data_IF_345132157817
#
_entry.id   IF_345132157817
#
_cell.length_a   1.000
_cell.length_b   1.000
_cell.length_c   1.000
_cell.angle_alpha   90.00
_cell.angle_beta   90.00
_cell.angle_gamma   90.00
#
_symmetry.space_group_name_H-M   'P 1'
#
loop_
_entity.id
_entity.type
_entity.pdbx_description
1 polymer ?
#
# COMPACT_ATOMS: atom_id res chain seq x y z
N UNK A 1 -19.84 89.29 -2.30
CA UNK A 1 -19.52 88.56 -1.08
C UNK A 1 -20.57 87.28 -1.11
N UNK A 2 -20.05 86.01 -1.51
CA UNK A 2 -21.11 84.78 -1.78
C UNK A 2 -20.92 84.32 -0.74
N UNK A 3 -22.62 84.27 0.52
CA UNK A 3 -22.09 83.93 1.98
C UNK A 3 -22.37 82.09 1.51
N UNK A 4 -21.84 81.74 2.29
CA UNK A 4 -21.74 80.02 2.44
C UNK A 4 -22.80 79.41 3.41
N UNK A 5 -23.72 78.99 3.59
CA UNK A 5 -24.65 78.31 4.11
C UNK A 5 -24.34 76.95 4.51
N UNK A 6 -23.88 77.00 5.83
CA UNK A 6 -23.72 75.23 6.10
C UNK A 6 -24.90 74.36 5.71
N UNK A 7 -24.50 73.01 5.41
CA UNK A 7 -25.33 71.93 5.29
C UNK A 7 -25.73 71.46 6.67
N UNK A 8 -27.27 71.47 6.16
CA UNK A 8 -28.48 70.91 7.84
C UNK A 8 -27.44 69.43 8.18
N UNK A 9 -27.55 69.49 9.73
CA UNK A 9 -26.86 68.39 10.32
C UNK A 9 -27.45 67.24 9.82
N UNK A 10 -28.79 66.69 9.43
CA UNK A 10 -28.83 65.20 9.19
C UNK A 10 -28.41 64.83 8.28
N UNK A 11 -27.39 65.67 7.03
CA UNK A 11 -27.10 65.00 6.36
C UNK A 11 -25.41 64.29 6.60
N UNK A 12 -25.33 64.96 7.88
CA UNK A 12 -23.81 64.58 8.51
C UNK A 12 -23.58 63.20 9.11
N UNK A 13 -25.01 63.04 9.53
CA UNK A 13 -25.07 61.45 10.42
C UNK A 13 -25.54 60.67 9.17
N UNK A 14 -25.85 60.77 7.87
CA UNK A 14 -25.77 59.88 6.98
C UNK A 14 -24.80 59.35 6.88
N UNK A 15 -23.73 60.18 6.49
CA UNK A 15 -22.51 59.74 5.69
C UNK A 15 -21.33 58.96 6.51
N UNK A 16 -21.18 59.66 8.04
CA UNK A 16 -20.82 58.58 8.64
C UNK A 16 -21.27 57.08 9.03
N UNK A 17 -23.02 57.34 9.11
CA UNK A 17 -23.64 55.40 9.15
C UNK A 17 -22.87 54.69 7.99
N UNK A 18 -22.99 55.27 6.41
CA UNK A 18 -22.57 54.79 5.56
C UNK A 18 -20.99 54.15 5.32
N UNK A 19 -20.05 55.12 5.94
CA UNK A 19 -18.92 54.88 6.15
C UNK A 19 -18.28 53.86 6.97
N UNK A 20 -19.54 53.68 8.10
CA UNK A 20 -19.11 52.29 9.33
C UNK A 20 -19.71 51.10 8.41
N UNK A 21 -20.59 51.14 7.87
CA UNK A 21 -20.97 49.80 7.76
C UNK A 21 -20.10 49.12 6.27
N UNK A 22 -19.43 50.49 5.71
CA UNK A 22 -18.64 49.98 4.18
C UNK A 22 -17.33 49.13 4.79
N UNK A 23 -16.42 49.70 6.09
CA UNK A 23 -15.73 49.36 6.78
C UNK A 23 -15.95 47.84 7.35
N UNK A 24 -16.76 47.57 7.94
CA UNK A 24 -17.67 46.07 8.73
C UNK A 24 -17.56 45.51 7.89
N UNK A 25 -18.00 44.95 6.79
CA UNK A 25 -17.75 44.22 5.21
C UNK A 25 -16.62 43.76 5.30
N UNK A 26 -15.17 44.46 4.99
CA UNK A 26 -13.90 44.10 5.05
C UNK A 26 -13.09 43.59 6.33
N UNK A 27 -13.70 42.90 7.33
CA UNK A 27 -13.31 42.18 7.92
C UNK A 27 -13.84 41.10 8.29
N UNK A 28 -14.42 40.58 7.71
CA UNK A 28 -14.56 38.98 7.67
C UNK A 28 -13.55 38.25 7.10
N UNK A 29 -12.79 37.58 7.54
CA UNK A 29 -11.79 36.74 7.06
C UNK A 29 -12.12 36.14 5.95
N UNK A 30 -11.56 35.82 4.60
CA UNK A 30 -12.42 34.87 3.31
C UNK A 30 -12.20 33.85 4.03
N UNK A 31 -13.70 32.96 3.99
CA UNK A 31 -14.00 31.60 4.71
C UNK A 31 -13.01 30.79 4.21
N UNK A 32 -11.53 30.07 4.89
CA UNK A 32 -11.05 29.05 4.23
C UNK A 32 -11.55 28.04 3.51
N UNK A 33 -11.37 28.39 2.10
CA UNK A 33 -12.21 27.14 1.75
C UNK A 33 -11.68 25.89 2.11
N UNK A 34 -12.27 25.12 3.04
CA UNK A 34 -11.89 23.95 3.75
C UNK A 34 -11.66 22.68 2.60
N UNK A 35 -10.95 22.88 2.15
CA UNK A 35 -10.18 21.53 1.28
C UNK A 35 -10.94 20.43 2.19
N UNK A 36 -11.87 20.09 1.09
CA UNK A 36 -12.29 18.80 1.06
C UNK A 36 -11.67 17.74 1.86
N UNK A 37 -11.66 17.09 2.86
CA UNK A 37 -10.99 15.82 3.49
C UNK A 37 -10.68 14.56 1.88
N UNK A 38 -9.51 14.30 1.83
CA UNK A 38 -8.78 13.35 0.31
C UNK A 38 -9.20 11.93 1.01
N UNK A 39 -9.76 10.96 0.51
CA UNK A 39 -9.33 9.65 0.49
C UNK A 39 -8.98 8.95 -0.97
N UNK A 40 -8.13 7.77 -1.17
CA UNK A 40 -7.67 7.49 -1.84
C UNK A 40 -6.98 6.20 -2.39
N UNK A 41 -7.46 5.86 -3.39
CA UNK A 41 -7.77 4.16 -3.81
C UNK A 41 -6.33 3.71 -4.86
N UNK A 42 -6.20 2.94 -4.83
CA UNK A 42 -5.00 1.88 -5.69
C UNK A 42 -5.56 2.34 -7.39
N UNK A 43 -4.97 3.00 -8.23
CA UNK A 43 -5.39 3.29 -9.28
C UNK A 43 -5.76 2.26 -10.56
N UNK A 44 -4.71 1.15 -10.04
CA UNK A 44 -4.61 -0.30 -11.24
C UNK A 44 -5.15 -1.11 -10.24
N UNK A 45 -5.56 -1.25 -9.16
CA UNK A 45 -5.42 -2.28 -8.19
C UNK A 45 -5.88 -3.94 -8.58
N UNK A 46 -4.74 -4.80 -8.11
CA UNK A 46 -4.96 -6.23 -8.46
C UNK A 46 -6.28 -7.13 -7.66
N UNK A 47 -5.83 -8.26 -8.03
CA UNK A 47 -7.71 -9.04 -7.40
C UNK A 47 -6.89 -9.34 -6.01
N UNK A 48 -7.91 -9.85 -5.55
CA UNK A 48 -7.69 -9.70 -4.09
C UNK A 48 -7.37 -11.65 -4.18
N UNK A 49 -6.22 -11.47 -3.47
CA UNK A 49 -5.60 -13.01 -2.98
C UNK A 49 -6.87 -13.80 -2.73
N UNK A 50 -7.26 -15.25 -3.52
CA UNK A 50 -8.46 -15.87 -3.24
C UNK A 50 -7.96 -16.63 -1.82
N UNK A 51 -8.97 -16.89 -1.39
CA UNK A 51 -9.13 -18.54 -0.31
C UNK A 51 -9.81 -18.78 -0.15
N UNK A 52 -10.01 -19.75 0.85
CA UNK A 52 -11.64 -20.61 1.13
C UNK A 52 -10.68 -21.43 2.59
N UNK A 53 -12.19 -21.18 3.42
CA UNK A 53 -11.92 -21.70 4.83
C UNK A 53 -13.03 -21.74 5.12
N UNK A 54 -13.10 -22.64 6.31
CA UNK A 54 -14.32 -22.40 7.29
C UNK A 54 -14.66 -21.37 8.49
N UNK A 55 -16.05 -20.82 8.47
CA UNK A 55 -15.95 -19.59 9.71
C UNK A 55 -16.75 -20.52 10.54
N UNK A 56 -16.84 -19.81 12.01
CA UNK A 56 -16.94 -20.18 12.94
C UNK A 56 -18.34 -20.92 13.24
N UNK A 57 -19.07 -20.78 12.22
CA UNK A 57 -20.35 -21.54 12.15
C UNK A 57 -20.16 -22.99 11.12
N UNK A 58 -19.28 -22.73 10.64
CA UNK A 58 -18.73 -23.91 10.12
C UNK A 58 -19.07 -24.07 7.96
N UNK A 59 -19.55 -22.77 8.09
CA UNK A 59 -20.27 -22.08 6.90
C UNK A 59 -19.02 -22.74 6.00
N UNK A 60 -19.14 -22.58 4.41
CA UNK A 60 -17.53 -22.11 3.30
C UNK A 60 -17.64 -20.40 2.98
N UNK A 61 -16.08 -19.80 3.69
CA UNK A 61 -15.74 -18.49 3.71
C UNK A 61 -14.99 -18.73 2.52
N UNK A 62 -15.54 -17.92 1.11
CA UNK A 62 -14.20 -17.48 0.30
C UNK A 62 -14.85 -15.97 -0.21
N UNK A 63 -13.89 -15.73 -1.30
CA UNK A 63 -13.85 -14.38 -1.41
C UNK A 63 -15.03 -13.90 -3.14
N UNK A 64 -14.84 -15.33 -3.50
CA UNK A 64 -15.98 -15.41 -4.98
C UNK A 64 -17.03 -15.22 -4.93
N UNK A 65 -17.70 -16.02 -3.13
CA UNK A 65 -19.25 -15.63 -3.12
C UNK A 65 -19.37 -14.32 -2.45
N UNK A 66 -18.29 -13.72 -2.09
CA UNK A 66 -18.44 -11.88 -2.41
C UNK A 66 -18.75 -10.66 -3.29
N UNK A 67 -18.38 -11.18 -4.84
CA UNK A 67 -18.58 -10.78 -5.99
C UNK A 67 -19.86 -10.26 -6.03
N UNK A 68 -19.58 -8.59 -6.62
CA UNK A 68 -20.83 -7.87 -6.56
C UNK A 68 -20.73 -7.12 -5.30
N UNK A 69 -20.35 -7.41 -4.38
CA UNK A 69 -20.09 -6.64 -2.92
C UNK A 69 -18.98 -5.88 -2.70
N UNK A 70 -19.08 -4.67 -1.83
CA UNK A 70 -17.47 -4.29 -1.38
C UNK A 70 -17.11 -5.09 0.09
N UNK A 71 -16.04 -4.94 -0.24
CA UNK A 71 -15.52 -6.45 1.38
C UNK A 71 -14.48 -5.74 1.54
N UNK A 72 -14.74 -5.54 3.16
CA UNK A 72 -13.82 -4.95 4.22
C UNK A 72 -13.33 -6.65 4.91
N UNK A 73 -11.79 -7.08 4.50
CA UNK A 73 -11.25 -7.65 5.51
C UNK A 73 -10.44 -7.97 6.00
N UNK A 74 -10.48 -8.29 7.41
CA UNK A 74 -10.03 -7.48 8.40
C UNK A 74 -9.39 -8.55 9.15
N UNK A 75 -8.12 -8.21 9.32
CA UNK A 75 -7.07 -9.22 10.27
C UNK A 75 -7.09 -8.65 11.36
N UNK A 76 -7.19 -9.48 12.39
CA UNK A 76 -7.74 -9.37 13.98
C UNK A 76 -7.05 -9.91 15.24
N UNK A 77 -6.98 -9.89 16.47
CA UNK A 77 -6.63 -10.70 17.08
C UNK A 77 -7.94 -10.86 18.55
N UNK A 78 -8.22 -11.33 19.55
CA UNK A 78 -9.04 -10.77 20.80
C UNK A 78 -8.27 -10.02 21.26
N UNK A 79 -6.35 -10.53 21.77
CA UNK A 79 -6.12 -9.56 22.68
C UNK A 79 -5.43 -8.53 22.29
N UNK A 80 -5.62 -7.60 20.78
CA UNK A 80 -5.31 -6.48 20.24
C UNK A 80 -6.28 -6.23 20.89
N UNK A 81 -6.02 -4.53 21.49
CA UNK A 81 -6.93 -3.64 22.11
C UNK A 81 -7.07 -2.93 21.15
N UNK A 82 -6.62 -2.32 19.79
CA UNK A 82 -7.19 -1.33 18.73
C UNK A 82 -7.99 -2.31 17.95
N UNK A 83 -8.10 -3.63 17.89
CA UNK A 83 -8.97 -4.08 16.85
C UNK A 83 -10.56 -4.31 17.60
N UNK A 84 -10.11 -4.26 18.92
CA UNK A 84 -11.34 -4.97 19.78
C UNK A 84 -12.32 -3.30 19.89
N UNK A 85 -11.53 -1.81 19.59
CA UNK A 85 -12.19 -0.68 19.77
C UNK A 85 -13.09 -0.70 18.30
N UNK A 86 -12.44 -0.75 17.55
CA UNK A 86 -13.16 -0.93 16.01
C UNK A 86 -14.28 -1.70 15.57
N UNK A 87 -14.43 -2.67 16.05
CA UNK A 87 -15.82 -4.33 16.41
C UNK A 87 -16.88 -3.12 16.34
N UNK A 88 -17.24 -2.53 16.99
CA UNK A 88 -18.72 -2.13 17.11
C UNK A 88 -18.92 -1.20 15.96
N UNK A 89 -17.80 -0.57 15.68
CA UNK A 89 -18.44 0.19 14.11
C UNK A 89 -18.40 -0.23 13.17
N UNK A 90 -17.86 -1.61 12.58
CA UNK A 90 -17.58 -2.78 11.86
C UNK A 90 -19.04 -3.29 12.00
N UNK A 91 -19.56 -3.71 13.09
CA UNK A 91 -20.46 -4.25 13.30
C UNK A 91 -21.73 -3.34 12.73
N UNK A 92 -21.69 -2.13 13.15
CA UNK A 92 -22.92 -1.01 12.36
C UNK A 92 -22.69 -0.56 11.16
N UNK A 93 -21.76 -0.98 10.22
CA UNK A 93 -21.51 -1.14 8.80
C UNK A 93 -21.81 -2.19 8.31
N UNK A 94 -21.62 -3.38 8.94
CA UNK A 94 -22.23 -4.61 8.26
C UNK A 94 -23.66 -4.29 8.19
N UNK A 95 -24.67 -3.78 9.36
CA UNK A 95 -25.57 -3.79 9.69
C UNK A 95 -26.18 -2.88 8.47
N UNK A 96 -25.81 -1.64 8.41
CA UNK A 96 -26.09 -0.47 7.29
C UNK A 96 -26.36 -0.85 6.03
N UNK A 97 -25.13 -1.76 5.17
CA UNK A 97 -24.91 -1.73 4.47
C UNK A 97 -24.80 -3.68 3.95
N UNK A 98 -25.71 -3.96 5.07
CA UNK A 98 -25.55 -5.74 4.48
C UNK A 98 -25.86 -6.24 2.79
N UNK A 99 -26.27 -5.31 2.08
CA UNK A 99 -26.84 -6.29 0.73
C UNK A 99 -25.98 -5.78 -0.60
N UNK A 100 -24.87 -4.88 0.29
CA UNK A 100 -23.84 -3.84 -0.90
C UNK A 100 -22.16 -3.95 -0.04
N UNK A 101 -21.84 -4.27 0.93
CA UNK A 101 -21.00 -4.54 2.01
C UNK A 101 -21.38 -6.21 2.32
N UNK A 102 -19.79 -6.67 2.53
CA UNK A 102 -19.58 -8.05 3.46
C UNK A 102 -18.20 -7.15 4.45
N UNK A 103 -18.63 -7.37 5.48
CA UNK A 103 -17.43 -7.19 6.59
C UNK A 103 -16.96 -8.83 6.59
N UNK A 104 -15.64 -9.39 6.73
CA UNK A 104 -15.20 -11.10 6.56
C UNK A 104 -13.87 -10.46 8.20
N UNK A 105 -13.95 -11.26 9.40
CA UNK A 105 -13.02 -10.90 10.68
C UNK A 105 -12.04 -12.43 10.24
N UNK A 106 -10.75 -12.36 9.94
CA UNK A 106 -9.83 -12.79 9.91
C UNK A 106 -9.30 -13.09 11.14
N UNK A 107 -9.26 -14.17 11.88
CA UNK A 107 -8.75 -13.90 13.37
C UNK A 107 -6.98 -14.54 13.34
N UNK A 108 -5.90 -14.12 13.81
CA UNK A 108 -4.42 -14.21 13.43
C UNK A 108 -3.89 -14.57 15.12
N UNK A 109 -3.09 -15.87 15.50
CA UNK A 109 -2.54 -15.69 16.35
C UNK A 109 -3.54 -16.38 17.60
N UNK A 110 -4.76 -16.93 16.94
CA UNK A 110 -5.71 -17.65 18.17
C UNK A 110 -5.50 -19.51 18.20
N UNK A 111 -5.48 -20.10 19.09
CA UNK A 111 -5.13 -21.54 19.41
C UNK A 111 -6.60 -21.98 20.40
N UNK A 112 -7.06 -21.15 20.73
CA UNK A 112 -8.40 -21.83 21.45
C UNK A 112 -9.52 -20.75 20.69
N UNK A 113 -9.99 -21.90 19.96
CA UNK A 113 -11.59 -21.51 19.02
C UNK A 113 -12.85 -21.19 19.57
N UNK A 114 -12.83 -21.99 20.93
CA UNK A 114 -14.18 -21.66 21.54
C UNK A 114 -13.95 -20.77 22.76
N UNK A 115 -12.66 -19.81 23.28
CA UNK A 115 -12.40 -18.48 23.43
C UNK A 115 -13.27 -17.65 22.41
N UNK A 116 -12.35 -17.61 21.54
CA UNK A 116 -13.08 -16.60 19.81
C UNK A 116 -14.32 -17.04 19.64
N UNK A 117 -15.10 -17.98 19.75
CA UNK A 117 -16.55 -18.39 19.56
C UNK A 117 -17.35 -17.36 20.94
N UNK A 118 -16.80 -17.51 22.42
CA UNK A 118 -17.50 -17.31 23.13
C UNK A 118 -17.46 -15.66 22.89
N UNK A 119 -16.25 -14.84 22.43
CA UNK A 119 -15.38 -13.39 22.15
C UNK A 119 -16.61 -13.12 21.11
N UNK A 120 -16.67 -13.85 20.14
CA UNK A 120 -17.69 -12.88 18.96
C UNK A 120 -19.21 -12.60 19.30
N UNK A 121 -19.44 -14.06 20.07
CA UNK A 121 -21.13 -14.09 20.56
C UNK A 121 -21.27 -12.69 21.48
N UNK A 122 -20.46 -12.52 22.66
CA UNK A 122 -20.33 -11.69 23.66
C UNK A 122 -20.26 -10.12 22.82
N UNK A 123 -19.17 -9.55 21.63
CA UNK A 123 -19.69 -8.43 20.81
C UNK A 123 -20.47 -8.77 19.67
N UNK A 124 -21.38 -9.68 19.62
CA UNK A 124 -22.27 -9.15 19.09
C UNK A 124 -21.82 -9.35 17.73
N UNK A 125 -21.09 -9.92 17.20
CA UNK A 125 -20.30 -9.26 15.83
C UNK A 125 -21.59 -10.31 14.63
N UNK A 126 -22.01 -9.59 13.90
CA UNK A 126 -22.51 -9.70 12.52
C UNK A 126 -22.26 -9.73 11.10
N UNK A 127 -21.37 -10.22 10.99
CA UNK A 127 -20.33 -10.66 10.24
C UNK A 127 -19.77 -12.08 10.34
N UNK A 128 -19.40 -12.59 9.36
CA UNK A 128 -18.29 -13.96 9.37
C UNK A 128 -16.81 -13.82 9.83
N UNK A 129 -16.57 -14.87 10.57
CA UNK A 129 -15.32 -14.47 11.31
C UNK A 129 -14.76 -16.01 11.29
N UNK A 130 -13.43 -16.33 10.86
CA UNK A 130 -12.82 -17.16 10.74
C UNK A 130 -11.05 -17.35 11.44
N UNK A 131 -10.61 -18.30 11.37
CA UNK A 131 -9.08 -18.44 11.60
C UNK A 131 -8.53 -18.29 10.09
N UNK A 132 -7.15 -17.50 10.39
CA UNK A 132 -6.91 -16.94 9.08
C UNK A 132 -5.32 -17.81 9.12
N UNK A 133 -5.15 -18.85 8.85
CA UNK A 133 -4.30 -19.86 8.05
C UNK A 133 -3.07 -18.74 7.62
N UNK A 134 -1.63 -19.44 8.13
CA UNK A 134 -0.44 -18.65 7.92
C UNK A 134 -0.43 -18.48 5.87
N UNK A 135 -0.78 -19.30 5.26
CA UNK A 135 -0.68 -18.75 3.73
C UNK A 135 -1.27 -18.17 3.68
N UNK A 136 -2.87 -17.55 4.35
CA UNK A 136 -3.39 -16.48 3.60
C UNK A 136 -2.82 -14.75 4.39
N UNK A 137 -2.15 -15.33 5.65
CA UNK A 137 -1.37 -13.96 5.96
C UNK A 137 -0.46 -13.77 5.12
N UNK A 138 0.33 -14.64 4.60
CA UNK A 138 1.58 -14.12 3.54
C UNK A 138 1.01 -13.93 1.99
N UNK A 139 0.02 -14.69 2.04
CA UNK A 139 -1.00 -13.72 0.14
C UNK A 139 -0.81 -12.59 0.57
N UNK A 140 -1.47 -12.39 1.10
CA UNK A 140 -1.82 -10.59 2.03
C UNK A 140 -0.57 -9.77 2.64
N UNK A 141 0.64 -10.64 1.94
CA UNK A 141 1.90 -9.38 2.09
C UNK A 141 2.63 -9.69 3.66
N UNK A 142 1.94 -10.76 4.37
CA UNK A 142 2.41 -10.83 5.72
C UNK A 142 1.87 -9.80 6.82
N UNK A 143 1.03 -9.98 7.53
CA UNK A 143 0.30 -9.48 8.86
C UNK A 143 1.42 -8.91 9.50
N UNK A 144 2.36 -7.66 9.25
CA UNK A 144 3.04 -7.20 10.02
C UNK A 144 2.33 -6.65 11.57
N UNK A 145 1.26 -6.07 11.58
CA UNK A 145 0.58 -5.56 12.35
C UNK A 145 -0.61 -5.06 12.78
N UNK A 146 -1.35 -5.36 13.66
CA UNK A 146 -2.87 -5.31 14.09
C UNK A 146 -3.95 -4.26 14.58
N UNK A 147 -5.03 -3.88 13.87
CA UNK A 147 -5.87 -4.62 12.94
C UNK A 147 -4.74 -4.24 11.03
N UNK A 148 -5.26 -4.90 10.60
CA UNK A 148 -4.73 -4.78 8.75
C UNK A 148 -6.09 -4.86 8.38
N UNK A 149 -6.61 -3.96 7.81
CA UNK A 149 -8.11 -3.96 7.28
C UNK A 149 -7.80 -3.91 5.45
N UNK A 150 -7.33 -4.69 4.48
CA UNK A 150 -8.32 -4.40 3.50
C UNK A 150 -9.43 -4.24 2.85
N UNK A 151 -9.72 -2.60 1.61
CA UNK A 151 -10.76 -2.63 1.09
C UNK A 151 -10.98 -3.17 -0.45
N UNK A 152 -11.63 -3.97 -0.83
CA UNK A 152 -11.61 -4.89 -1.95
C UNK A 152 -12.84 -4.05 -2.40
N UNK A 153 -12.50 -3.85 -3.77
CA UNK A 153 -14.13 -3.62 -4.40
C UNK A 153 -15.09 -4.34 -4.81
N UNK A 154 -16.47 -4.72 -5.51
CA UNK A 154 -16.97 -5.11 -5.70
C UNK A 154 -16.62 -6.01 -7.33
N UNK A 155 -15.60 -6.18 -7.93
CA UNK A 155 -15.05 -6.22 -9.07
C UNK A 155 -13.59 -7.83 -7.78
N UNK A 156 -13.37 -7.20 -6.68
CA UNK A 156 -12.50 -7.85 -5.82
C UNK A 156 -11.17 -7.75 -5.92
N UNK A 157 -11.43 -6.62 -6.48
CA UNK A 157 -9.97 -5.89 -6.42
C UNK A 157 -9.37 -5.32 -5.31
N UNK A 158 -8.11 -5.41 -4.85
CA UNK A 158 -7.35 -4.47 -3.11
C UNK A 158 -7.46 -2.77 -3.77
N UNK A 159 -8.41 -2.02 -3.18
CA UNK A 159 -7.87 -0.83 -3.63
C UNK A 159 -7.52 -0.01 -2.43
N UNK A 160 -7.50 -0.08 -1.35
CA UNK A 160 -6.56 0.43 0.03
C UNK A 160 -6.37 -0.90 0.87
N UNK A 161 -5.58 -0.45 1.83
CA UNK A 161 -4.89 -1.03 2.72
C UNK A 161 -4.70 -0.31 4.24
N UNK A 162 -5.26 -0.58 4.89
CA UNK A 162 -5.40 0.18 6.46
C UNK A 162 -4.73 -0.67 7.73
N UNK A 163 -3.11 -0.15 8.40
CA UNK A 163 -2.81 -0.93 9.46
C UNK A 163 -2.82 0.01 10.31
N UNK A 164 -3.16 -0.61 11.20
CA UNK A 164 -3.86 0.36 12.54
C UNK A 164 -5.18 0.62 12.61
N UNK A 165 -5.46 1.28 14.10
CA UNK A 165 -6.38 1.60 14.20
C UNK A 165 -6.90 2.84 13.22
N UNK A 166 -7.90 3.26 12.52
CA UNK A 166 -8.43 4.41 11.62
C UNK A 166 -9.56 4.89 12.44
N UNK A 167 -10.01 5.88 11.77
CA UNK A 167 -11.45 6.83 12.70
C UNK A 167 -12.09 6.18 11.63
N UNK A 168 -13.50 5.15 12.65
CA UNK A 168 -14.10 4.51 11.52
C UNK A 168 -14.90 5.59 10.29
N UNK A 169 -15.14 6.97 10.73
CA UNK A 169 -15.68 7.33 9.25
C UNK A 169 -15.09 7.56 8.03
N UNK A 170 -14.15 6.87 8.04
CA UNK A 170 -12.86 6.79 6.75
C UNK A 170 -13.45 5.84 6.16
N UNK A 171 -13.61 4.57 7.00
CA UNK A 171 -14.02 3.15 6.41
C UNK A 171 -15.68 3.29 5.90
N UNK A 172 -16.55 3.86 6.36
CA UNK A 172 -17.89 4.19 6.09
C UNK A 172 -17.88 4.92 4.63
N UNK A 173 -16.83 6.19 4.82
CA UNK A 173 -16.74 6.87 3.48
C UNK A 173 -16.27 6.79 2.10
N UNK A 174 -14.94 5.40 2.25
CA UNK A 174 -14.70 4.51 1.30
C UNK A 174 -15.60 3.79 0.65
N UNK A 175 -16.34 3.06 1.55
CA UNK A 175 -17.44 2.20 1.20
C UNK A 175 -18.48 2.69 0.38
N UNK A 176 -19.15 3.77 0.73
CA UNK A 176 -19.83 4.56 0.14
C UNK A 176 -19.57 4.96 -1.18
N UNK A 177 -18.11 5.82 -1.09
CA UNK A 177 -17.55 6.08 -2.70
C UNK A 177 -17.41 4.84 -3.50
N UNK A 178 -17.06 3.92 -3.29
CA UNK A 178 -17.30 2.57 -3.89
C UNK A 178 -18.34 2.21 -4.19
N UNK A 179 -19.33 2.38 -3.70
CA UNK A 179 -20.78 1.67 -4.25
C UNK A 179 -21.44 3.02 -4.79
N UNK A 180 -20.93 4.07 -5.45
CA UNK A 180 -21.39 5.52 -5.73
C UNK A 180 -22.08 6.37 -5.15
N UNK A 181 -22.12 6.09 -4.04
CA UNK A 181 -23.00 6.91 -2.68
C UNK A 181 -22.37 8.30 -2.69
N UNK A 182 -23.29 9.44 -1.98
CA UNK A 182 -22.54 10.89 -1.89
C UNK A 182 -21.57 10.87 -1.09
N UNK A 183 -20.24 11.59 -1.74
CA UNK A 183 -19.22 12.08 -0.13
C UNK A 183 -18.71 13.02 -0.08
N UNK A 184 -18.70 13.88 0.75
CA UNK A 184 -17.96 14.71 0.81
C UNK A 184 -16.99 15.02 0.83
N UNK A 185 -15.98 14.27 0.76
CA UNK A 185 -14.50 14.01 0.53
C UNK A 185 -14.20 14.46 -1.29
N UNK A 186 -12.40 14.49 -1.78
CA UNK A 186 -12.01 14.50 -2.99
C UNK A 186 -11.42 12.85 -2.81
N UNK A 187 -11.85 12.43 -4.16
CA UNK A 187 -11.44 10.91 -4.55
C UNK A 187 -10.14 11.07 -5.46
N UNK A 188 -9.09 10.39 -4.77
CA UNK A 188 -7.74 10.63 -5.83
C UNK A 188 -7.40 8.88 -6.15
N UNK A 189 -6.50 8.67 -6.87
CA UNK A 189 -5.81 7.73 -7.17
C UNK A 189 -4.22 7.86 -6.92
N UNK A 190 -3.54 6.93 -6.35
CA UNK A 190 -2.25 6.30 -6.26
C UNK A 190 -1.51 5.41 -7.08
N UNK A 191 -0.49 4.99 -7.36
CA UNK A 191 0.46 4.23 -7.87
C UNK A 191 0.54 3.07 -6.50
N UNK A 192 0.21 1.89 -6.33
CA UNK A 192 0.62 0.83 -5.53
C UNK A 192 2.17 0.73 -5.57
N UNK A 193 3.08 1.05 -4.90
CA UNK A 193 4.34 0.50 -4.50
C UNK A 193 5.19 -0.33 -3.57
N UNK A 194 4.62 -1.18 -3.21
CA UNK A 194 4.31 -1.87 -2.32
C UNK A 194 3.93 -1.98 -1.20
N UNK A 195 2.94 -0.73 -0.60
CA UNK A 195 2.54 -0.57 0.30
C UNK A 195 1.22 -1.16 0.24
N UNK A 196 0.89 -1.81 -0.29
CA UNK A 196 -0.62 -2.54 -0.61
C UNK A 196 -0.36 -4.19 -0.62
N UNK A 197 0.40 -4.77 -2.05
CA UNK A 197 1.09 -5.61 -1.81
C UNK A 197 2.85 -5.51 -2.35
N UNK A 198 3.58 -5.92 -1.37
CA UNK A 198 5.21 -5.87 -0.92
C UNK A 198 5.76 -6.55 -2.70
N UNK A 199 5.04 -7.13 -3.47
CA UNK A 199 5.23 -7.55 -5.02
C UNK A 199 5.49 -6.26 -5.57
N UNK A 200 5.04 -5.33 -5.78
CA UNK A 200 5.44 -3.69 -6.27
C UNK A 200 6.55 -3.06 -5.59
N UNK A 201 7.12 -3.54 -4.56
CA UNK A 201 8.32 -2.54 -4.07
C UNK A 201 9.68 -2.57 -5.14
N UNK A 202 9.23 -2.76 -6.34
CA UNK A 202 9.98 -2.92 -7.43
C UNK A 202 9.87 -1.66 -8.28
N UNK A 203 8.60 -0.85 -7.73
CA UNK A 203 8.08 0.40 -7.99
C UNK A 203 8.32 1.71 -7.21
N UNK A 204 8.89 1.33 -6.21
CA UNK A 204 9.18 2.11 -5.13
C UNK A 204 10.36 2.80 -5.44
N UNK A 205 10.09 4.38 -5.90
CA UNK A 205 11.06 5.56 -6.30
C UNK A 205 11.72 5.63 -4.70
N UNK A 206 11.45 5.57 -3.41
CA UNK A 206 11.89 5.70 -2.31
C UNK A 206 11.58 4.54 -1.19
N UNK A 207 12.19 4.45 -0.28
CA UNK A 207 12.06 3.37 0.26
C UNK A 207 11.69 4.27 1.94
N UNK A 208 11.52 3.74 2.95
CA UNK A 208 11.49 4.19 4.13
C UNK A 208 12.83 3.73 5.37
N UNK A 209 13.50 5.36 5.64
CA UNK A 209 14.25 5.36 6.26
C UNK A 209 15.80 4.95 5.21
N UNK A 210 15.72 4.88 4.10
CA UNK A 210 16.68 5.04 3.18
C UNK A 210 17.09 6.63 2.75
N UNK A 211 18.42 6.84 3.13
CA UNK A 211 18.30 8.08 2.66
C UNK A 211 18.93 8.31 0.95
N UNK A 212 18.40 8.72 -0.30
CA UNK A 212 18.82 8.76 -1.43
C UNK A 212 18.94 9.88 -1.70
N UNK A 213 19.10 10.85 -1.29
CA UNK A 213 19.33 12.79 -1.54
C UNK A 213 20.36 12.85 -2.19
N UNK A 214 21.64 12.38 -2.03
CA UNK A 214 23.11 12.96 -1.84
C UNK A 214 23.04 11.97 -4.09
N UNK A 215 22.74 10.90 -4.32
CA UNK A 215 22.26 10.60 -5.38
C UNK A 215 22.20 11.20 -6.91
N UNK A 216 22.46 11.22 -7.72
CA UNK A 216 22.02 11.71 -8.87
C UNK A 216 20.80 10.33 -9.25
N UNK A 217 20.50 10.62 -10.48
CA UNK A 217 19.22 9.25 -11.14
C UNK A 217 19.62 8.24 -11.28
N UNK A 218 20.96 8.29 -11.63
CA UNK A 218 21.39 7.09 -12.26
C UNK A 218 22.01 5.91 -11.31
N UNK A 219 22.53 7.05 -10.26
CA UNK A 219 22.93 6.41 -9.00
C UNK A 219 22.06 5.52 -8.18
N UNK A 220 20.86 6.47 -7.84
CA UNK A 220 19.58 6.11 -7.44
C UNK A 220 18.53 4.73 -8.33
N UNK A 221 18.58 4.88 -9.27
CA UNK A 221 17.81 4.05 -10.05
C UNK A 221 18.94 2.48 -10.24
N UNK A 222 20.14 2.25 -9.68
CA UNK A 222 21.44 1.32 -9.84
C UNK A 222 20.88 1.03 -8.26
N UNK A 223 20.98 1.81 -7.12
CA UNK A 223 20.36 1.29 -5.74
C UNK A 223 19.23 1.01 -5.57
N UNK A 224 18.09 1.37 -6.23
CA UNK A 224 16.56 0.53 -6.08
C UNK A 224 17.18 -1.18 -7.02
N UNK A 225 18.07 -0.80 -8.20
CA UNK A 225 17.83 -2.19 -8.49
C UNK A 225 18.21 -3.50 -7.66
N UNK A 226 19.42 -2.78 -6.97
CA UNK A 226 20.03 -3.47 -6.01
C UNK A 226 18.89 -3.88 -4.57
N UNK A 227 18.53 -2.82 -4.56
CA UNK A 227 17.72 -3.50 -2.53
C UNK A 227 16.59 -4.21 -3.33
N UNK A 228 15.95 -4.67 -5.05
CA UNK A 228 15.33 -5.29 -5.50
C UNK A 228 15.64 -6.42 -5.55
N UNK A 229 16.78 -6.34 -5.78
CA UNK A 229 17.87 -7.92 -6.69
C UNK A 229 18.52 -8.83 -4.98
N UNK A 230 18.81 -8.03 -3.68
CA UNK A 230 19.36 -8.43 -2.72
C UNK A 230 18.30 -8.98 -1.81
N UNK A 231 18.45 -10.09 -1.18
CA UNK A 231 17.67 -10.52 -0.12
C UNK A 231 17.74 -9.98 0.99
N UNK A 232 17.32 -9.87 2.50
CA UNK A 232 17.62 -9.36 3.11
C UNK A 232 18.12 -10.78 4.08
N UNK A 233 18.75 -10.46 4.98
CA UNK A 233 19.43 -11.50 5.82
C UNK A 233 18.73 -11.72 7.06
N UNK A 234 18.00 -10.77 7.81
CA UNK A 234 17.17 -10.99 8.23
C UNK A 234 16.60 -12.37 8.48
N UNK A 235 16.03 -12.61 7.83
CA UNK A 235 15.35 -14.29 7.55
C UNK A 235 13.80 -14.22 7.46
N UNK A 236 13.36 -13.17 7.04
CA UNK A 236 12.88 -12.97 5.95
C UNK A 236 11.61 -13.13 5.10
N UNK A 237 13.31 -13.51 4.09
CA UNK A 237 13.28 -14.18 3.18
C UNK A 237 12.37 -12.91 1.69
N UNK A 238 12.48 -11.45 2.25
CA UNK A 238 12.28 -10.51 1.63
C UNK A 238 13.58 -9.85 1.16
N UNK A 239 12.73 -9.31 -0.46
CA UNK A 239 14.00 -8.19 -0.55
C UNK A 239 14.58 -6.96 0.34
N UNK A 240 15.47 -6.24 0.04
CA UNK A 240 15.82 -5.03 1.32
C UNK A 240 14.66 -4.57 0.91
N UNK A 241 14.46 -4.10 -0.17
CA UNK A 241 12.96 -2.48 -0.63
C UNK A 241 11.93 -3.62 0.09
N UNK A 242 11.50 -4.72 -0.19
CA UNK A 242 10.58 -5.49 0.66
C UNK A 242 10.33 -5.37 2.03
N UNK A 243 11.64 -5.58 2.17
CA UNK A 243 11.98 -5.65 4.33
C UNK A 243 11.80 -4.19 4.47
N UNK A 244 12.64 -2.83 4.23
CA UNK A 244 12.21 -1.74 4.23
C UNK A 244 10.79 -0.97 4.55
N UNK A 245 10.21 -1.79 3.36
CA UNK A 245 8.39 -1.67 3.32
C UNK A 245 7.91 -2.12 4.14
N UNK A 246 8.46 -3.63 4.66
CA UNK A 246 7.30 -4.69 5.82
C UNK A 246 7.88 -3.73 6.51
N UNK A 247 9.27 -3.99 7.54
CA UNK A 247 9.70 -3.79 8.77
C UNK A 247 10.99 -2.49 8.35
N UNK A 248 10.50 -1.56 9.05
CA UNK A 248 11.26 0.04 8.66
C UNK A 248 12.25 -0.03 9.69
N UNK A 249 11.86 -0.91 11.06
CA UNK A 249 12.68 -0.80 12.01
C UNK A 249 14.03 -2.05 12.12
N UNK A 250 13.92 -3.14 11.00
CA UNK A 250 14.74 -3.76 10.45
C UNK A 250 16.43 -3.63 10.57
N UNK A 251 16.95 -3.67 11.22
CA UNK A 251 18.61 -2.78 11.39
C UNK A 251 19.46 -3.81 10.19
N UNK A 252 19.02 -4.87 10.21
CA UNK A 252 20.07 -5.74 8.66
C UNK A 252 19.94 -4.94 7.20
N UNK A 253 18.19 -4.60 7.49
CA UNK A 253 17.76 -3.96 6.09
C UNK A 253 18.18 -2.44 5.93
N UNK A 254 18.37 -1.62 7.12
CA UNK A 254 19.09 -0.36 6.99
C UNK A 254 20.45 -0.34 6.56
N UNK A 255 21.46 -1.05 7.40
CA UNK A 255 22.98 -0.98 7.33
C UNK A 255 22.95 -1.66 5.80
N UNK A 256 22.53 -2.54 5.26
CA UNK A 256 22.88 -2.83 3.89
C UNK A 256 22.17 -2.02 3.00
N UNK A 257 20.94 -1.20 2.95
CA UNK A 257 20.82 -0.31 2.69
C UNK A 257 21.67 0.81 2.46
N UNK A 258 22.06 1.36 3.62
CA UNK A 258 23.09 2.44 3.07
C UNK A 258 24.44 2.29 2.83
N UNK A 259 25.10 0.78 3.35
CA UNK A 259 25.95 0.47 2.87
C UNK A 259 26.27 0.75 0.94
N UNK A 260 24.91 -0.09 0.62
CA UNK A 260 24.51 0.35 -1.19
C UNK A 260 24.18 1.49 -1.42
N UNK A 261 23.94 2.52 -0.85
CA UNK A 261 23.74 4.04 -1.05
C UNK A 261 25.36 4.54 -0.78
N UNK A 262 25.85 4.24 -0.46
CA UNK A 262 27.18 4.75 -0.11
C UNK A 262 28.35 4.05 -1.44
N UNK A 263 27.97 2.48 -2.17
CA UNK A 263 28.85 2.06 -2.66
C UNK A 263 28.49 2.48 -4.22
N UNK A 264 26.97 3.06 -4.75
CA UNK A 264 26.74 3.38 -5.98
C UNK A 264 27.21 5.01 -5.65
N UNK A 265 27.24 5.63 -4.46
CA UNK A 265 27.87 6.89 -4.35
C UNK A 265 29.21 7.28 -4.97
N UNK A 266 29.93 6.82 -4.82
CA UNK A 266 31.44 6.24 -5.06
C UNK A 266 31.47 6.50 -6.79
N UNK A 267 32.97 7.13 -6.77
CA UNK A 267 32.95 7.26 -8.23
C UNK A 267 33.49 6.35 -8.54
N UNK A 268 33.16 5.30 -10.23
CA UNK A 268 33.60 4.12 -10.52
C UNK A 268 35.40 4.21 -10.23
N UNK A 269 35.39 3.69 -9.81
CA UNK A 269 37.15 3.26 -9.64
C UNK A 269 37.77 3.11 -10.87
N UNK A 270 38.53 3.78 -11.31
CA UNK A 270 39.15 3.98 -12.15
C UNK A 270 39.81 2.36 -12.78
N UNK A 271 39.22 1.34 -13.63
CA UNK A 271 40.42 0.65 -13.60
C UNK A 271 41.50 0.52 -13.84
N UNK A 272 42.32 -0.02 -13.23
CA UNK A 272 43.30 0.25 -13.61
C UNK A 272 43.54 -0.58 -15.40
N UNK A 273 44.56 0.06 -15.91
CA UNK A 273 44.43 -0.72 -17.44
C UNK A 273 45.67 -1.61 -16.59
N UNK A 274 44.94 -2.66 -17.00
CA UNK A 274 45.79 -4.07 -16.65
C UNK A 274 46.64 -4.38 -17.99
N UNK A 275 48.07 -4.26 -17.67
CA UNK A 275 49.23 -4.59 -18.43
C UNK A 275 48.77 -5.93 -19.47
N UNK A 276 48.76 -5.45 -20.86
CA UNK A 276 48.72 -6.44 -22.05
C UNK A 276 50.06 -7.08 -21.52
N UNK A 277 49.55 -8.61 -21.89
CA UNK A 277 50.85 -9.46 -22.19
C UNK A 277 51.25 -9.07 -23.22
N UNK A 278 52.79 -8.95 -24.04
CA UNK A 278 53.50 -8.68 -24.82
C UNK A 278 53.18 -9.76 -25.84
N UNK A 279 52.91 -9.37 -26.98
CA UNK A 279 53.07 -10.35 -28.24
C UNK A 279 54.61 -11.29 -28.24
N UNK A 280 54.16 -12.56 -28.36
CA UNK A 280 55.03 -13.48 -29.18
C UNK A 280 54.24 -14.43 -29.84
N UNK A 281 54.17 -14.52 -31.19
CA UNK A 281 53.91 -15.44 -32.28
C UNK A 281 55.36 -16.14 -32.47
N UNK A 282 55.08 -17.34 -32.50
CA UNK A 282 55.36 -17.91 -34.21
C UNK A 282 54.50 -19.00 -34.28
N UNK A 283 53.87 -18.77 -35.44
CA UNK A 283 52.94 -19.70 -36.24
C UNK A 283 53.97 -21.08 -36.11
N UNK A 284 53.70 -22.51 -36.77
CA UNK A 284 53.96 -23.08 -38.04
C UNK A 284 52.26 -23.92 -38.37
N UNK A 285 52.19 -24.03 -39.71
CA UNK A 285 51.55 -24.97 -40.82
C UNK A 285 50.57 -26.35 -40.21
N UNK A 286 49.47 -25.75 -41.34
CA UNK A 286 48.56 -26.60 -41.66
C UNK A 286 49.54 -28.12 -42.18
N UNK A 287 48.62 -29.49 -42.14
CA UNK A 287 48.37 -30.49 -43.14
C UNK A 287 47.05 -30.45 -43.44
N UNK A 288 46.74 -30.92 -44.46
CA UNK A 288 45.78 -31.27 -45.66
C UNK A 288 45.22 -32.38 -44.74
N UNK A 289 44.23 -33.40 -45.77
CA UNK A 289 42.83 -33.95 -45.52
C UNK A 289 42.69 -35.29 -45.85
N UNK A 290 42.14 -36.63 -45.26
CA UNK A 290 41.83 -37.61 -45.64
C UNK A 290 40.83 -38.22 -44.52
N UNK A 291 39.94 -39.31 -44.70
CA UNK A 291 38.96 -39.91 -46.15
C UNK A 291 37.90 -40.32 -45.12
N UNK A 292 37.02 -40.32 -46.03
CA UNK A 292 35.47 -41.11 -45.72
C UNK A 292 35.49 -42.19 -44.58
N UNK A 293 34.38 -42.42 -44.26
CA UNK A 293 33.36 -43.76 -44.23
C UNK A 293 32.04 -43.90 -43.10
N UNK A 294 30.71 -43.16 -43.37
CA UNK A 294 30.12 -43.96 -42.50
C UNK A 294 29.82 -45.59 -42.84
N UNK A 295 28.81 -46.21 -42.47
CA UNK A 295 27.93 -46.47 -42.60
C UNK A 295 26.72 -46.23 -40.93
N UNK A 296 25.16 -46.44 -41.16
CA UNK A 296 24.88 -46.51 -40.46
C UNK A 296 24.05 -47.67 -39.64
N UNK A 297 23.10 -47.82 -39.06
CA UNK A 297 22.09 -48.74 -38.80
C UNK A 297 21.28 -48.42 -37.54
N UNK A 298 19.64 -48.18 -36.94
CA UNK A 298 18.94 -48.83 -36.84
C UNK A 298 18.89 -49.46 -35.17
N UNK A 299 17.77 -49.07 -34.89
CA UNK A 299 16.51 -49.55 -34.74
C UNK A 299 16.13 -48.96 -32.46
N UNK A 300 14.76 -48.61 -32.91
CA UNK A 300 14.09 -48.46 -32.22
C UNK A 300 13.25 -49.74 -31.76
N UNK A 301 12.63 -50.51 -31.16
CA UNK A 301 11.62 -50.19 -30.02
C UNK A 301 11.04 -50.34 -28.59
N UNK A 302 9.80 -50.09 -28.59
CA UNK A 302 9.07 -50.13 -27.30
C UNK A 302 8.95 -51.46 -26.51
N UNK A 303 8.49 -51.56 -25.28
CA UNK A 303 6.92 -50.98 -24.93
C UNK A 303 7.06 -50.39 -24.16
#
# INVERSE_FOLDING_TARGET
MKRWTPLPKSLRVGFAFALLTAVSISLFPASSLSQLPVIRFVRDPDPAPEFKVKDLEGNDLNLVSTRGKVVLLNFWAIWCGPCRAEIPSLIALQQRYKDQLQIIGLVVDQDDEQELRSFVKEEAMNYPVALAPGKIRLDYGGIAALPTLFVINSEGKVVQKHVGLYNPSLYETEVRALLGLPVAVKVETFDDTGEIFLKHADRATMLPGVDTSGLNTDQRNAALHKFNAESCSCGCKFTLAQCRIYDPNCQMSKDRTAAIVKDVSSPPEKASPEAAPGSQNPAPAAPTPADASAPASSASPKP
#
